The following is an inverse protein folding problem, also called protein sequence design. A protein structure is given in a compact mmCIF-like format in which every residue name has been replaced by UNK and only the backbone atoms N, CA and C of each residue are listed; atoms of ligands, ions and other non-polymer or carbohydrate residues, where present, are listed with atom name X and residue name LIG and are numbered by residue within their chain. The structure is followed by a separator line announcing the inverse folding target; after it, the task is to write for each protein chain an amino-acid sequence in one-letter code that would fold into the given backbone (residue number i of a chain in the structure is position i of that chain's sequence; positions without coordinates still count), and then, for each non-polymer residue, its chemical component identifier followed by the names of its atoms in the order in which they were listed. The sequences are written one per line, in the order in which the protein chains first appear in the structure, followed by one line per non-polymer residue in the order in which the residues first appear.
data_IF_276571255289
#
_entry.id   IF_276571255289
#
_cell.length_a   1.000
_cell.length_b   1.000
_cell.length_c   1.000
_cell.angle_alpha   90.00
_cell.angle_beta   90.00
_cell.angle_gamma   90.00
#
_symmetry.space_group_name_H-M   'P 1'
#
loop_
_entity.id
_entity.type
_entity.pdbx_description
1 polymer ?
#
# COMPACT_ATOMS: atom_id res chain seq x y z
N UNK A 1 28.99 -34.89 -5.08
CA UNK A 1 27.35 -35.63 -5.57
C UNK A 1 27.02 -34.00 -5.93
N UNK A 2 27.06 -33.39 -4.83
CA UNK A 2 26.33 -31.74 -4.81
C UNK A 2 27.01 -30.38 -5.01
N UNK A 3 28.23 -30.71 -5.23
CA UNK A 3 29.09 -29.97 -5.49
C UNK A 3 30.14 -30.29 -6.63
N UNK A 4 29.90 -29.48 -7.79
CA UNK A 4 31.38 -30.05 -8.52
C UNK A 4 32.97 -29.59 -8.15
N UNK A 5 34.14 -30.14 -8.82
CA UNK A 5 35.35 -30.27 -8.35
C UNK A 5 36.27 -29.30 -8.06
N UNK A 6 35.40 -27.71 -8.80
CA UNK A 6 35.86 -26.26 -8.40
C UNK A 6 34.88 -25.90 -7.47
N UNK A 7 34.09 -26.59 -6.27
CA UNK A 7 33.26 -26.46 -5.34
C UNK A 7 32.16 -25.56 -6.17
N UNK A 8 31.99 -25.47 -7.23
CA UNK A 8 30.83 -24.65 -7.51
C UNK A 8 29.76 -25.64 -7.66
N UNK A 9 27.74 -25.00 -7.74
CA UNK A 9 26.90 -25.87 -7.52
C UNK A 9 26.88 -27.27 -8.58
N UNK A 10 26.50 -28.27 -8.43
CA UNK A 10 26.04 -29.09 -9.86
C UNK A 10 24.77 -29.13 -9.87
N UNK A 11 24.39 -28.92 -11.24
CA UNK A 11 23.18 -28.70 -11.56
C UNK A 11 22.69 -30.68 -11.93
N UNK A 12 21.35 -30.66 -11.51
CA UNK A 12 20.72 -32.24 -11.93
C UNK A 12 20.98 -32.06 -13.36
N UNK A 13 21.33 -33.26 -13.78
CA UNK A 13 21.88 -33.75 -14.41
C UNK A 13 20.99 -35.28 -15.00
N UNK A 14 19.62 -35.71 -15.32
CA UNK A 14 18.93 -36.68 -14.88
C UNK A 14 19.34 -37.66 -16.01
N UNK A 15 19.89 -37.26 -18.00
CA UNK A 15 20.26 -37.99 -18.47
C UNK A 15 21.69 -38.36 -18.26
N UNK A 16 22.59 -37.65 -17.57
CA UNK A 16 24.09 -37.87 -17.48
C UNK A 16 24.11 -38.22 -15.77
N UNK A 17 24.97 -37.33 -15.27
CA UNK A 17 25.11 -38.17 -13.65
C UNK A 17 24.25 -38.05 -12.66
N UNK A 18 23.18 -38.13 -13.18
CA UNK A 18 22.10 -38.34 -12.12
C UNK A 18 21.08 -39.48 -12.92
N UNK A 19 21.37 -40.18 -13.84
CA UNK A 19 20.40 -41.03 -14.64
C UNK A 19 19.74 -42.23 -13.60
N UNK A 20 21.12 -42.45 -12.96
CA UNK A 20 20.71 -43.47 -11.53
C UNK A 20 19.89 -43.45 -10.41
N UNK A 21 19.49 -41.67 -10.21
CA UNK A 21 19.06 -41.63 -8.92
C UNK A 21 17.38 -41.27 -8.96
N UNK A 22 16.20 -41.77 -8.07
CA UNK A 22 15.20 -41.18 -8.24
C UNK A 22 14.58 -39.92 -8.62
N UNK A 23 13.95 -39.66 -9.52
CA UNK A 23 13.06 -38.49 -9.97
C UNK A 23 12.72 -37.72 -8.80
N UNK A 24 12.00 -38.05 -7.80
CA UNK A 24 11.87 -37.19 -6.61
C UNK A 24 12.66 -36.24 -6.25
N UNK A 25 14.42 -36.76 -6.61
CA UNK A 25 15.25 -35.70 -6.17
C UNK A 25 15.49 -34.75 -6.81
N UNK A 26 15.16 -34.70 -8.26
CA UNK A 26 15.24 -33.09 -9.13
C UNK A 26 13.98 -31.92 -8.30
N UNK A 27 13.31 -32.19 -8.17
CA UNK A 27 12.46 -30.75 -7.03
C UNK A 27 13.61 -30.17 -6.02
N UNK A 28 13.95 -31.34 -4.87
CA UNK A 28 15.33 -31.01 -4.07
C UNK A 28 16.48 -30.46 -4.68
N UNK A 29 17.38 -31.14 -5.36
CA UNK A 29 18.20 -31.01 -6.11
C UNK A 29 18.82 -29.20 -5.71
N UNK A 30 18.18 -28.51 -6.41
CA UNK A 30 18.94 -26.96 -6.30
C UNK A 30 18.68 -27.02 -5.08
N UNK A 31 17.85 -26.77 -3.88
CA UNK A 31 17.62 -26.49 -2.44
C UNK A 31 19.09 -27.77 -1.53
N UNK A 32 19.57 -28.89 -2.03
CA UNK A 32 20.78 -29.27 -1.89
C UNK A 32 22.18 -28.73 -2.33
N UNK A 33 22.09 -28.99 -3.34
CA UNK A 33 23.21 -28.15 -4.70
C UNK A 33 23.78 -26.41 -3.42
N UNK A 34 22.31 -26.25 -3.19
CA UNK A 34 22.88 -24.56 -2.43
C UNK A 34 22.81 -24.80 -1.12
N UNK A 35 22.46 -25.99 -0.53
CA UNK A 35 22.97 -25.71 0.92
C UNK A 35 24.46 -26.58 1.11
N UNK A 36 25.04 -27.06 -0.03
CA UNK A 36 26.17 -27.71 0.02
C UNK A 36 27.36 -26.95 -0.52
N UNK A 37 26.60 -25.48 -0.95
CA UNK A 37 27.26 -24.56 -1.54
C UNK A 37 27.56 -23.89 -0.08
N UNK A 38 26.40 -23.60 0.00
CA UNK A 38 26.58 -22.77 1.57
C UNK A 38 27.77 -23.35 2.52
N UNK A 39 27.63 -24.45 2.65
CA UNK A 39 28.47 -25.17 3.38
C UNK A 39 30.06 -24.98 3.16
N UNK A 40 30.06 -25.38 1.60
CA UNK A 40 31.54 -25.32 1.39
C UNK A 40 31.83 -24.43 1.76
N UNK A 41 31.14 -23.11 1.24
CA UNK A 41 32.09 -21.62 1.15
C UNK A 41 32.48 -21.18 3.50
N UNK A 42 31.61 -22.05 4.35
CA UNK A 42 31.08 -21.75 5.96
C UNK A 42 31.90 -22.31 6.16
N UNK A 43 33.27 -22.29 6.66
CA UNK A 43 33.55 -23.36 7.70
C UNK A 43 33.08 -24.25 9.13
N UNK A 44 32.49 -22.89 9.34
CA UNK A 44 31.39 -22.88 10.59
C UNK A 44 30.29 -24.39 10.73
N UNK A 45 29.94 -24.34 9.41
CA UNK A 45 29.21 -25.95 9.28
C UNK A 45 29.76 -27.01 8.81
N UNK A 46 30.64 -26.99 8.58
CA UNK A 46 31.47 -28.10 8.33
C UNK A 46 32.15 -28.76 9.68
N UNK A 47 32.70 -27.89 10.41
CA UNK A 47 33.10 -27.91 11.80
C UNK A 47 31.65 -28.60 12.57
N UNK A 48 30.99 -27.82 12.43
CA UNK A 48 29.79 -28.23 13.48
C UNK A 48 28.92 -29.99 12.85
N UNK A 49 29.13 -29.86 11.84
CA UNK A 49 29.40 -31.49 11.14
C UNK A 49 30.08 -32.53 11.35
N UNK A 50 31.61 -32.02 11.98
CA UNK A 50 32.32 -32.77 12.29
C UNK A 50 32.28 -33.06 13.88
N UNK A 51 31.67 -31.81 14.59
CA UNK A 51 31.39 -32.17 15.92
C UNK A 51 30.08 -32.94 16.70
N UNK A 52 29.44 -33.34 15.32
CA UNK A 52 28.10 -34.09 15.51
C UNK A 52 28.60 -35.47 15.85
N UNK A 53 29.66 -35.96 15.32
CA UNK A 53 29.77 -37.27 15.44
C UNK A 53 29.06 -38.46 14.70
N UNK A 54 28.52 -38.34 13.62
CA UNK A 54 27.80 -38.67 12.57
C UNK A 54 28.20 -40.06 12.49
N UNK A 55 29.96 -40.08 12.21
CA UNK A 55 30.52 -41.00 11.42
C UNK A 55 30.59 -42.18 12.49
N UNK A 56 30.09 -42.19 13.94
CA UNK A 56 30.33 -42.90 15.36
C UNK A 56 29.60 -43.79 15.59
N UNK A 57 28.17 -43.41 14.85
CA UNK A 57 26.63 -43.84 14.92
C UNK A 57 26.66 -45.42 14.29
N UNK A 58 26.44 -46.18 14.85
CA UNK A 58 25.68 -47.44 14.62
C UNK A 58 24.52 -47.46 13.95
N UNK A 59 24.47 -48.78 13.14
CA UNK A 59 23.34 -48.61 11.99
C UNK A 59 22.31 -48.12 11.97
N UNK A 60 21.21 -48.41 13.68
CA UNK A 60 19.72 -48.26 14.13
C UNK A 60 20.33 -46.87 14.99
N UNK A 61 21.40 -46.58 15.08
CA UNK A 61 21.20 -44.87 15.86
C UNK A 61 21.41 -44.36 14.80
N UNK A 62 21.91 -44.70 13.76
CA UNK A 62 22.04 -43.51 12.35
C UNK A 62 20.48 -43.17 11.81
N UNK A 63 19.68 -44.76 11.52
CA UNK A 63 18.59 -44.39 11.20
C UNK A 63 17.37 -43.33 12.16
N UNK A 64 17.74 -43.68 13.19
CA UNK A 64 16.86 -42.78 14.31
C UNK A 64 17.35 -41.71 13.86
N UNK A 65 18.38 -40.98 14.16
CA UNK A 65 19.31 -39.96 14.00
C UNK A 65 18.28 -39.12 12.40
N UNK A 66 18.19 -39.88 11.51
CA UNK A 66 17.82 -39.65 10.01
C UNK A 66 16.49 -39.46 9.98
N UNK A 67 15.17 -40.11 10.98
CA UNK A 67 14.04 -39.90 11.50
C UNK A 67 13.74 -38.51 12.01
N UNK A 68 15.00 -38.61 12.86
CA UNK A 68 14.39 -37.00 13.82
C UNK A 68 14.93 -35.85 13.14
N UNK A 69 16.38 -35.62 11.82
CA UNK A 69 16.68 -34.82 11.31
C UNK A 69 15.67 -34.34 10.18
N UNK A 70 14.99 -35.70 9.44
CA UNK A 70 13.89 -35.57 8.60
C UNK A 70 12.54 -34.64 9.50
N UNK A 71 12.18 -35.02 10.49
CA UNK A 71 11.26 -34.42 11.13
C UNK A 71 11.23 -32.96 11.30
N UNK A 72 12.68 -32.54 11.67
CA UNK A 72 13.18 -31.22 11.87
C UNK A 72 13.07 -30.27 10.69
N UNK A 73 13.56 -30.98 9.28
CA UNK A 73 13.44 -30.20 8.25
C UNK A 73 11.87 -30.29 7.76
N UNK A 74 11.43 -31.04 8.09
CA UNK A 74 9.66 -31.23 7.58
C UNK A 74 9.39 -29.97 8.17
N UNK A 75 9.25 -30.01 9.62
CA UNK A 75 9.00 -28.56 10.71
C UNK A 75 9.78 -27.39 9.94
N UNK A 76 11.11 -27.25 9.62
CA UNK A 76 11.76 -26.04 9.27
C UNK A 76 11.10 -25.53 7.64
N UNK A 77 10.88 -26.23 6.81
CA UNK A 77 10.30 -26.35 5.72
C UNK A 77 8.69 -25.30 5.85
N UNK A 78 7.85 -26.16 6.26
CA UNK A 78 6.91 -25.22 6.78
C UNK A 78 7.06 -24.05 7.27
N UNK A 79 7.79 -23.76 8.44
CA UNK A 79 8.13 -22.67 8.93
C UNK A 79 8.50 -21.53 7.50
N UNK A 80 9.89 -21.84 7.28
CA UNK A 80 10.26 -21.34 5.69
C UNK A 80 9.05 -20.64 4.63
N UNK A 81 8.59 -21.86 4.66
CA UNK A 81 7.01 -21.13 3.20
C UNK A 81 6.14 -20.57 4.24
N UNK A 82 6.17 -20.33 5.24
CA UNK A 82 5.12 -19.41 5.85
C UNK A 82 5.91 -18.15 6.01
N UNK A 83 7.12 -18.24 6.24
CA UNK A 83 8.35 -16.77 6.23
C UNK A 83 8.21 -16.53 4.97
N UNK A 84 8.15 -17.00 4.06
CA UNK A 84 7.99 -16.21 2.32
C UNK A 84 6.59 -15.71 2.33
N UNK A 85 5.40 -16.49 2.78
CA UNK A 85 4.19 -15.49 2.60
C UNK A 85 4.12 -14.53 3.39
N UNK A 86 4.54 -14.31 4.55
CA UNK A 86 4.36 -13.11 5.26
C UNK A 86 5.33 -12.15 4.80
N UNK A 87 6.54 -12.72 4.17
CA UNK A 87 7.48 -11.67 3.66
C UNK A 87 7.09 -10.70 2.07
N UNK A 88 5.85 -11.31 1.23
CA UNK A 88 5.19 -11.12 0.50
C UNK A 88 4.41 -9.85 0.69
N UNK A 89 3.71 -9.53 1.72
CA UNK A 89 3.28 -9.25 2.96
C UNK A 89 3.75 -7.82 3.25
N UNK A 90 4.79 -8.34 3.67
CA UNK A 90 5.87 -6.88 4.02
C UNK A 90 6.35 -6.01 3.11
N UNK A 91 6.59 -6.78 1.76
CA UNK A 91 7.03 -6.32 0.56
C UNK A 91 5.93 -5.70 -0.47
N UNK A 92 4.86 -5.89 0.19
CA UNK A 92 3.20 -4.95 -0.62
C UNK A 92 3.07 -3.84 0.25
N UNK A 93 4.08 -3.44 1.60
CA UNK A 93 3.92 -2.55 2.39
C UNK A 93 4.83 -1.23 2.42
N UNK A 94 5.57 -1.80 1.18
CA UNK A 94 6.59 -0.46 1.36
C UNK A 94 6.72 0.73 0.71
N UNK A 95 7.59 1.70 1.09
CA UNK A 95 7.74 3.15 1.20
C UNK A 95 7.08 3.11 -0.16
N UNK A 96 7.95 2.90 -1.27
CA UNK A 96 7.86 2.99 -2.25
C UNK A 96 6.12 2.29 -3.17
N UNK A 97 6.07 1.20 -2.30
CA UNK A 97 4.29 0.98 -3.47
C UNK A 97 3.63 1.85 -2.80
N UNK A 98 3.37 1.72 -1.12
CA UNK A 98 2.67 2.86 -0.89
C UNK A 98 2.37 4.33 -1.53
N UNK A 99 3.85 5.28 -1.56
CA UNK A 99 3.77 6.06 -1.91
C UNK A 99 3.03 6.53 -3.29
N UNK A 100 3.41 5.68 -4.53
CA UNK A 100 2.84 5.18 -5.65
C UNK A 100 1.38 4.84 -5.39
N UNK A 101 0.46 4.32 -4.37
CA UNK A 101 -0.74 4.63 -4.27
C UNK A 101 -1.19 5.94 -3.87
N UNK A 102 -0.64 6.12 -2.56
CA UNK A 102 -1.24 7.37 -2.37
C UNK A 102 -1.33 8.97 -3.42
N UNK A 103 0.00 8.48 -4.17
CA UNK A 103 -0.31 9.68 -5.10
C UNK A 103 -1.54 9.31 -6.11
N UNK A 104 -2.02 8.22 -6.15
CA UNK A 104 -2.80 7.75 -7.55
C UNK A 104 -4.04 8.22 -5.90
N UNK A 105 -4.28 8.35 -5.23
CA UNK A 105 -5.31 9.01 -4.45
C UNK A 105 -5.42 10.16 -4.01
N UNK A 106 -4.42 10.63 -4.13
CA UNK A 106 -4.73 12.35 -4.45
C UNK A 106 -4.51 13.00 -5.99
N UNK A 107 -4.29 12.55 -6.71
CA UNK A 107 -4.34 13.36 -7.95
C UNK A 107 -4.97 12.26 -9.30
N UNK A 108 -4.96 10.88 -9.06
CA UNK A 108 -6.33 10.39 -9.72
C UNK A 108 -5.46 9.53 -10.92
N UNK A 109 -4.62 10.43 -11.71
CA UNK A 109 -4.44 10.25 -13.24
C UNK A 109 -2.82 9.29 -13.32
N UNK A 110 -2.98 8.38 -11.98
CA UNK A 110 -2.08 7.18 -12.20
C UNK A 110 -0.76 7.42 -11.11
N UNK A 111 0.45 6.69 -10.74
CA UNK A 111 1.13 7.15 -9.67
C UNK A 111 2.41 8.13 -10.13
N UNK A 112 2.65 8.46 -10.80
CA UNK A 112 3.46 9.53 -11.61
C UNK A 112 2.50 10.66 -11.38
N UNK A 113 1.53 11.02 -10.97
CA UNK A 113 1.14 12.36 -10.92
C UNK A 113 1.39 13.16 -10.04
N UNK A 114 1.70 14.24 -9.62
CA UNK A 114 2.10 15.17 -8.57
C UNK A 114 2.02 16.77 -8.35
N UNK A 115 1.33 17.39 -9.63
CA UNK A 115 0.67 18.72 -9.79
C UNK A 115 0.03 19.12 -10.52
N UNK A 116 -1.27 18.08 -10.91
CA UNK A 116 -2.21 18.57 -11.71
C UNK A 116 -1.98 18.61 -13.30
N UNK A 117 -0.54 18.84 -13.77
CA UNK A 117 -0.25 19.30 -14.83
C UNK A 117 -0.61 18.23 -16.56
N UNK A 118 -1.17 17.49 -16.09
CA UNK A 118 -1.54 16.30 -17.41
C UNK A 118 -2.90 17.19 -17.87
N UNK A 119 -2.67 17.01 -19.49
CA UNK A 119 -3.88 17.00 -20.50
C UNK A 119 -5.62 17.27 -19.98
N UNK A 120 -5.55 16.12 -19.14
CA UNK A 120 -7.06 15.75 -18.23
C UNK A 120 -7.44 16.81 -17.44
N UNK A 121 -6.22 17.65 -16.93
CA UNK A 121 -7.05 18.43 -15.95
C UNK A 121 -7.96 19.64 -16.33
N UNK A 122 -7.93 20.21 -17.57
CA UNK A 122 -8.25 21.70 -18.47
C UNK A 122 -9.71 21.16 -18.95
N UNK A 123 -10.15 19.82 -19.73
CA UNK A 123 -11.24 20.19 -20.59
C UNK A 123 -11.98 18.90 -20.32
N UNK A 124 -13.20 18.05 -19.23
CA UNK A 124 -13.54 17.31 -18.30
C UNK A 124 -12.91 17.02 -17.77
N UNK A 125 -12.36 17.74 -16.77
CA UNK A 125 -11.04 17.44 -15.38
C UNK A 125 -11.72 18.01 -14.39
N UNK A 126 -10.38 18.57 -13.73
CA UNK A 126 -10.08 19.30 -12.53
C UNK A 126 -10.59 20.90 -12.63
N UNK A 127 -10.59 21.53 -13.90
CA UNK A 127 -11.09 22.64 -14.23
C UNK A 127 -12.00 23.15 -14.10
N UNK A 128 -12.99 21.58 -14.48
CA UNK A 128 -14.46 21.93 -14.90
C UNK A 128 -15.60 21.50 -13.16
N UNK A 129 -15.88 22.65 -12.92
CA UNK A 129 -17.26 22.92 -11.95
C UNK A 129 -18.35 21.52 -11.38
N UNK A 130 -18.57 21.31 -12.71
CA UNK A 130 -19.64 20.35 -12.45
C UNK A 130 -19.30 19.09 -12.50
N UNK A 131 -17.86 18.83 -12.37
CA UNK A 131 -17.23 17.22 -11.60
C UNK A 131 -17.61 17.28 -9.92
N UNK A 132 -17.95 18.52 -9.29
CA UNK A 132 -17.88 18.49 -8.22
C UNK A 132 -19.38 18.19 -7.68
N UNK A 133 -20.72 18.02 -8.66
CA UNK A 133 -21.63 17.04 -8.71
C UNK A 133 -21.78 15.83 -8.36
N UNK A 134 -20.52 15.17 -9.05
CA UNK A 134 -19.89 13.74 -9.52
C UNK A 134 -19.54 13.05 -8.69
N UNK A 135 -18.43 13.46 -7.45
CA UNK A 135 -17.72 13.28 -6.80
C UNK A 135 -16.59 13.27 -6.85
N UNK A 136 -16.04 14.42 -7.64
CA UNK A 136 -14.57 15.11 -8.24
C UNK A 136 -14.89 14.43 -9.36
N UNK A 137 -15.51 13.09 -9.63
CA UNK A 137 -15.03 12.09 -10.75
C UNK A 137 -14.25 12.87 -11.81
N UNK A 138 -13.25 12.08 -12.33
CA UNK A 138 -12.63 12.19 -13.74
C UNK A 138 -12.01 10.53 -14.26
N UNK A 139 -12.44 10.37 -15.67
CA UNK A 139 -12.52 9.19 -16.01
C UNK A 139 -13.66 8.39 -15.44
N UNK A 140 -13.02 7.60 -14.36
CA UNK A 140 -13.39 6.50 -13.87
C UNK A 140 -12.82 6.54 -11.76
N UNK A 141 -12.50 7.83 -11.79
CA UNK A 141 -11.66 8.09 -10.10
C UNK A 141 -12.22 8.87 -9.48
N UNK A 142 -12.27 8.84 -8.40
CA UNK A 142 -12.46 9.92 -7.38
C UNK A 142 -11.08 10.29 -6.46
N UNK A 143 -10.46 11.36 -7.18
CA UNK A 143 -9.46 12.07 -6.42
C UNK A 143 -9.49 12.79 -5.18
N UNK A 144 -8.83 12.53 -3.98
CA UNK A 144 -8.66 13.35 -2.87
C UNK A 144 -8.40 15.13 -3.32
N UNK A 145 -7.43 15.10 -3.98
CA UNK A 145 -7.65 16.76 -4.73
C UNK A 145 -8.68 17.24 -5.57
N UNK A 146 -9.67 16.34 -6.20
CA UNK A 146 -10.48 16.79 -6.54
C UNK A 146 -11.68 17.12 -5.40
N UNK A 147 -11.74 16.91 -4.63
CA UNK A 147 -12.59 16.68 -3.37
C UNK A 147 -12.03 18.14 -2.53
N UNK A 148 -10.90 18.17 -2.41
CA UNK A 148 -10.23 19.63 -1.95
C UNK A 148 -10.39 20.60 -2.98
N UNK A 149 -10.10 20.77 -4.23
CA UNK A 149 -10.68 21.80 -5.01
C UNK A 149 -12.54 22.07 -5.14
N UNK A 150 -13.29 20.63 -4.95
CA UNK A 150 -14.53 21.60 -5.18
C UNK A 150 -14.82 21.98 -3.40
N UNK A 151 -14.02 21.97 -2.38
CA UNK A 151 -14.31 22.23 -1.43
C UNK A 151 -13.58 23.54 -1.02
N UNK A 152 -13.19 24.07 -1.76
CA UNK A 152 -12.26 25.09 -1.08
C UNK A 152 -12.08 26.49 -2.39
N UNK A 153 -12.31 25.78 -3.61
CA UNK A 153 -12.81 26.72 -5.23
C UNK A 153 -14.36 26.94 -5.14
N UNK A 154 -14.16 28.44 -4.98
CA UNK A 154 -15.82 29.02 -5.48
C UNK A 154 -15.57 29.31 -6.94
N UNK A 155 -16.83 29.35 -7.83
CA UNK A 155 -16.84 30.28 -9.06
C UNK A 155 -17.35 31.48 -8.95
N UNK A 156 -17.33 32.25 -8.04
CA UNK A 156 -17.45 33.94 -7.58
C UNK A 156 -16.19 34.84 -8.79
N UNK A 157 -17.46 35.34 -9.17
CA UNK A 157 -16.53 36.87 -10.12
C UNK A 157 -15.70 37.54 -8.72
N UNK A 158 -15.96 37.44 -7.61
CA UNK A 158 -15.16 38.25 -6.18
C UNK A 158 -15.13 37.18 -5.26
N UNK A 159 -13.94 37.52 -4.16
CA UNK A 159 -13.60 36.87 -3.20
C UNK A 159 -15.12 36.74 -2.25
N UNK A 160 -14.71 35.50 -1.32
CA UNK A 160 -15.76 35.85 -0.15
C UNK A 160 -15.24 36.47 0.36
N UNK A 161 -16.49 36.88 1.10
CA UNK A 161 -16.24 38.48 2.02
C UNK A 161 -17.38 38.31 3.06
N UNK A 162 -16.94 38.93 4.10
CA UNK A 162 -17.56 38.81 5.70
C UNK A 162 -17.09 37.70 6.21
N UNK A 163 -18.23 36.68 7.43
CA UNK A 163 -17.83 35.68 7.92
C UNK A 163 -18.21 34.22 7.00
N UNK A 164 -18.13 34.70 6.13
CA UNK A 164 -18.09 33.47 5.01
C UNK A 164 -16.80 33.07 4.11
N UNK A 165 -15.57 32.71 5.18
CA UNK A 165 -14.65 31.61 4.74
C UNK A 165 -14.83 30.43 4.43
N UNK A 166 -13.89 30.31 3.34
CA UNK A 166 -13.79 29.04 2.53
C UNK A 166 -12.24 28.42 2.57
N UNK A 167 -12.04 26.76 3.24
CA UNK A 167 -11.12 26.34 4.16
C UNK A 167 -9.74 27.27 4.64
N UNK A 168 -10.63 28.91 5.04
CA UNK A 168 -9.85 29.13 5.86
C UNK A 168 -10.35 30.18 6.65
N UNK A 169 -9.41 30.26 7.74
CA UNK A 169 -10.15 31.19 9.26
C UNK A 169 -9.87 32.57 8.82
N UNK A 170 -8.91 32.91 8.16
CA UNK A 170 -8.40 34.17 7.40
C UNK A 170 -8.90 34.63 6.51
N UNK A 171 -9.30 36.04 6.26
CA UNK A 171 -9.57 36.90 4.93
C UNK A 171 -8.45 36.75 3.58
N UNK A 172 -7.61 36.66 3.98
CA UNK A 172 -6.49 36.70 3.12
C UNK A 172 -6.23 35.78 2.77
N UNK A 173 -5.94 34.31 2.76
CA UNK A 173 -5.84 33.18 2.86
C UNK A 173 -6.65 32.42 1.87
N UNK A 174 -7.81 33.09 0.49
CA UNK A 174 -7.87 32.14 -0.57
C UNK A 174 -7.48 31.59 -1.41
N UNK A 175 -7.33 31.01 -2.31
CA UNK A 175 -7.20 30.50 -3.21
C UNK A 175 -6.89 31.97 -4.31
N UNK A 176 -6.02 31.86 -5.41
CA UNK A 176 -6.11 32.85 -6.48
C UNK A 176 -7.05 32.70 -7.63
N UNK A 177 -7.27 31.37 -7.67
CA UNK A 177 -8.04 30.85 -9.33
C UNK A 177 -9.35 30.95 -8.75
N UNK A 178 -10.21 30.93 -9.34
CA UNK A 178 -11.65 30.24 -9.26
C UNK A 178 -12.56 29.33 -10.54
N UNK A 179 -13.49 28.64 -10.37
CA UNK A 179 -13.60 28.18 -11.41
C UNK A 179 -14.62 28.62 -12.53
N UNK A 180 -14.69 28.34 -13.27
CA UNK A 180 -13.80 27.53 -14.26
C UNK A 180 -12.40 27.79 -14.02
N UNK A 181 -11.37 26.90 -13.83
CA UNK A 181 -9.99 26.64 -13.86
C UNK A 181 -9.92 27.07 -15.41
N UNK A 182 -8.98 27.76 -16.35
CA UNK A 182 -9.04 28.05 -17.38
C UNK A 182 -7.79 27.03 -18.09
N UNK A 183 -6.89 26.70 -17.11
CA UNK A 183 -5.78 25.86 -17.46
C UNK A 183 -5.23 25.21 -16.72
N UNK A 184 -4.42 24.08 -16.87
CA UNK A 184 -3.92 23.24 -16.22
C UNK A 184 -2.58 23.63 -14.83
N UNK A 185 -1.78 24.95 -15.62
CA UNK A 185 -0.93 25.96 -14.49
C UNK A 185 -2.19 26.63 -13.29
N UNK A 186 -3.53 26.99 -13.81
CA UNK A 186 -4.40 27.32 -12.71
C UNK A 186 -5.07 27.20 -11.80
N UNK A 187 -4.73 24.93 -12.05
CA UNK A 187 -5.18 23.83 -11.15
C UNK A 187 -4.26 23.85 -10.27
N UNK A 188 -2.38 23.88 -10.82
CA UNK A 188 -1.49 23.74 -10.16
C UNK A 188 -1.50 24.27 -9.07
N UNK A 189 -1.82 26.17 -9.48
CA UNK A 189 -1.71 27.44 -8.91
C UNK A 189 -2.42 26.82 -7.71
N UNK A 190 -3.10 27.02 -7.68
CA UNK A 190 -4.64 26.68 -6.31
C UNK A 190 -3.89 25.59 -5.40
N UNK A 191 -3.63 24.15 -6.49
CA UNK A 191 -3.05 23.08 -5.66
C UNK A 191 -2.00 23.40 -4.60
N UNK A 192 -0.92 24.29 -4.90
CA UNK A 192 0.02 24.75 -4.15
C UNK A 192 -0.30 25.71 -3.02
N UNK A 193 -1.16 26.71 -3.56
CA UNK A 193 -1.86 27.95 -2.48
C UNK A 193 -2.02 26.84 -1.33
N UNK A 194 -3.46 26.04 -1.89
CA UNK A 194 -4.20 25.03 -0.59
C UNK A 194 -3.12 24.37 -0.16
N UNK A 195 -2.05 23.81 -0.68
CA UNK A 195 -0.99 23.13 0.67
C UNK A 195 -0.32 24.39 1.52
N UNK A 196 -0.20 24.94 0.82
CA UNK A 196 0.57 26.08 1.79
C UNK A 196 -0.78 26.61 2.99
N UNK A 197 -1.49 26.78 2.40
CA UNK A 197 -2.63 28.04 3.34
C UNK A 197 -2.45 26.40 4.45
N UNK A 198 -3.06 25.14 3.80
CA UNK A 198 -3.21 24.13 4.85
C UNK A 198 -2.14 23.48 5.86
N UNK A 199 -0.97 24.17 5.68
CA UNK A 199 0.55 24.10 6.51
C UNK A 199 0.82 22.92 6.43
N UNK A 200 0.67 21.85 5.28
CA UNK A 200 1.07 20.39 5.48
C UNK A 200 2.37 20.21 6.10
N UNK A 201 2.47 19.25 6.99
CA UNK A 201 3.14 18.38 7.35
C UNK A 201 4.49 18.15 6.41
N UNK A 202 5.99 18.40 6.06
CA UNK A 202 6.86 18.18 5.65
C UNK A 202 7.05 16.65 5.66
N UNK A 203 7.41 16.14 6.73
CA UNK A 203 7.22 14.87 7.14
C UNK A 203 6.32 14.25 8.24
N UNK A 204 5.59 13.13 7.68
CA UNK A 204 4.90 12.38 8.26
C UNK A 204 4.73 10.99 8.59
N UNK A 205 4.88 10.19 9.62
CA UNK A 205 4.91 8.63 9.05
C UNK A 205 3.49 8.43 9.12
N UNK A 206 3.03 7.71 8.05
CA UNK A 206 1.79 7.56 7.93
C UNK A 206 1.38 5.88 8.97
N UNK A 207 0.63 5.58 9.72
CA UNK A 207 0.45 4.86 10.29
C UNK A 207 -1.03 3.98 10.05
N UNK A 208 -1.95 2.80 10.16
CA UNK A 208 -2.82 2.38 10.06
C UNK A 208 -3.88 3.12 10.69
N UNK A 209 -3.84 3.07 12.13
CA UNK A 209 -4.76 4.10 13.42
C UNK A 209 -5.34 5.77 12.77
N UNK A 210 -3.42 6.39 11.92
CA UNK A 210 -3.86 7.62 11.80
C UNK A 210 -4.93 8.12 10.46
N UNK A 211 -4.97 7.08 9.32
CA UNK A 211 -5.25 6.98 8.29
C UNK A 211 -6.77 6.66 8.69
N UNK A 212 -7.37 5.83 9.48
CA UNK A 212 -8.38 5.25 9.91
C UNK A 212 -9.14 6.71 10.81
N UNK A 213 -8.57 7.48 11.72
CA UNK A 213 -8.89 8.38 12.35
C UNK A 213 -8.94 9.62 11.62
N UNK A 214 -8.29 9.92 10.55
CA UNK A 214 -8.49 10.83 9.64
C UNK A 214 -9.71 10.67 8.98
N UNK A 215 -10.44 9.30 8.70
CA UNK A 215 -11.34 9.08 7.79
C UNK A 215 -12.12 9.02 8.39
N UNK A 216 -12.35 8.85 9.60
CA UNK A 216 -13.45 9.09 10.64
C UNK A 216 -13.99 10.84 10.95
N UNK A 217 -12.80 11.34 11.07
CA UNK A 217 -13.06 12.70 11.43
C UNK A 217 -13.56 13.34 10.04
N UNK A 218 -12.99 13.00 8.43
CA UNK A 218 -13.95 13.56 7.16
C UNK A 218 -14.98 12.88 7.67
N UNK A 219 -15.19 11.92 7.67
CA UNK A 219 -16.65 11.03 7.55
C UNK A 219 -17.65 12.10 8.58
N UNK A 220 -17.82 12.68 10.02
CA UNK A 220 -18.41 13.36 10.86
C UNK A 220 -18.47 14.69 9.99
N UNK A 221 -17.66 15.32 9.05
CA UNK A 221 -18.56 16.69 8.05
C UNK A 221 -18.97 16.27 6.92
N UNK A 222 -19.67 14.95 6.15
CA UNK A 222 -20.17 14.64 6.13
C UNK A 222 -22.13 14.84 5.97
N UNK A 223 -22.47 15.30 5.01
CA UNK A 223 -24.02 16.34 5.35
C UNK A 223 -24.56 15.35 4.22
N UNK A 224 -25.86 15.19 4.90
CA UNK A 224 -27.00 14.73 3.85
C UNK A 224 -28.14 15.51 3.86
N UNK A 225 -28.24 15.82 2.41
CA UNK A 225 -29.44 17.03 2.45
C UNK A 225 -30.11 16.25 0.60
N UNK A 226 -31.27 16.15 1.61
CA UNK A 226 -32.50 16.08 0.08
C UNK A 226 -31.83 14.19 -0.54
N UNK A 227 -31.40 13.38 0.17
CA UNK A 227 -31.11 12.15 -0.46
C UNK A 227 -29.81 11.76 -1.19
N UNK A 228 -29.09 12.69 -0.83
CA UNK A 228 -27.47 13.13 -1.65
C UNK A 228 -26.52 13.30 -0.32
N UNK A 229 -25.26 12.69 -0.37
CA UNK A 229 -24.14 13.05 0.74
C UNK A 229 -23.14 14.21 0.38
N UNK A 230 -22.89 15.07 1.43
CA UNK A 230 -21.61 16.18 0.66
C UNK A 230 -20.85 16.17 1.70
N UNK A 231 -19.60 17.06 1.38
CA UNK A 231 -18.91 17.57 1.75
C UNK A 231 -18.57 18.72 1.43
N UNK A 232 -18.70 19.73 3.07
CA UNK A 232 -18.46 21.03 2.84
C UNK A 232 -19.66 21.58 2.98
N UNK A 233 -20.06 22.81 2.63
CA UNK A 233 -20.83 23.46 2.68
C UNK A 233 -22.26 23.95 1.25
N UNK A 234 -23.31 22.49 1.24
CA UNK A 234 -24.12 22.32 0.84
C UNK A 234 -25.20 23.47 0.83
N UNK A 235 -26.07 24.48 0.15
CA UNK A 235 -26.83 25.03 0.54
C UNK A 235 -28.54 24.80 -0.43
N UNK A 236 -29.57 25.08 -0.32
CA UNK A 236 -30.42 25.22 -1.65
C UNK A 236 -30.73 23.71 -1.71
N UNK A 237 -30.36 23.71 -3.07
CA UNK A 237 -30.69 22.50 -3.79
C UNK A 237 -29.41 21.59 -3.50
N UNK A 238 -28.59 21.82 -2.83
CA UNK A 238 -27.16 20.88 -2.69
C UNK A 238 -26.76 20.85 -4.16
N UNK A 239 -26.20 22.26 -5.02
CA UNK A 239 -26.09 22.05 -6.26
C UNK A 239 -24.51 21.65 -6.41
N UNK A 240 -24.03 21.98 -5.62
CA UNK A 240 -22.48 22.40 -5.37
C UNK A 240 -21.78 22.66 -7.33
N UNK A 241 -22.48 23.88 -7.33
CA UNK A 241 -22.17 24.92 -8.28
C UNK A 241 -20.85 25.89 -7.76
N UNK A 242 -20.54 25.92 -6.87
CA UNK A 242 -19.62 26.74 -6.50
C UNK A 242 -19.97 28.26 -6.69
N UNK A 243 -21.23 28.37 -7.20
CA UNK A 243 -21.71 30.02 -7.58
C UNK A 243 -22.06 30.64 -6.36
N UNK A 244 -22.22 30.29 -4.76
CA UNK A 244 -22.25 31.20 -3.78
C UNK A 244 -21.38 30.52 -2.90
N UNK A 245 -20.78 31.47 -1.62
CA UNK A 245 -20.06 31.01 -0.17
C UNK A 245 -20.54 29.89 0.42
N UNK A 246 -22.24 29.47 0.80
CA UNK A 246 -22.26 28.51 0.92
C UNK A 246 -23.13 27.10 0.19
N UNK A 247 -22.38 27.27 -1.19
CA UNK A 247 -22.31 26.30 -2.37
C UNK A 247 -21.44 25.83 -2.48
N UNK A 248 -20.40 25.95 -1.72
CA UNK A 248 -19.12 25.01 -1.90
C UNK A 248 -19.26 24.21 -1.30
N UNK A 249 -19.06 22.77 -2.16
CA UNK A 249 -19.22 21.21 -1.46
C UNK A 249 -18.52 20.38 -2.88
N UNK A 250 -18.60 19.02 -2.32
CA UNK A 250 -18.58 17.87 -3.25
C UNK A 250 -20.29 17.14 -3.00
N UNK A 251 -20.73 16.63 -4.25
CA UNK A 251 -22.05 15.91 -3.91
C UNK A 251 -21.55 14.38 -4.27
N UNK A 252 -21.72 13.69 -3.16
CA UNK A 252 -21.25 12.17 -3.67
C UNK A 252 -22.83 11.34 -3.74
N UNK A 253 -23.10 11.12 -5.48
CA UNK A 253 -23.99 10.28 -5.57
C UNK A 253 -24.32 9.13 -5.26
N UNK A 254 -22.73 8.20 -5.15
CA UNK A 254 -22.74 6.50 -4.92
C UNK A 254 -23.08 6.55 -2.98
N UNK A 255 -22.57 7.31 -2.21
CA UNK A 255 -22.68 7.50 -0.57
C UNK A 255 -23.67 6.71 -0.59
N UNK A 256 -25.20 7.05 -0.95
CA UNK A 256 -26.21 6.53 -0.21
C UNK A 256 -26.66 4.92 -0.84
N UNK A 257 -25.60 4.43 -1.23
CA UNK A 257 -26.20 3.05 -2.09
C UNK A 257 -26.19 1.91 -1.80
N UNK A 258 -26.63 0.92 -2.04
CA UNK A 258 -27.81 -0.09 -1.43
C UNK A 258 -26.65 -1.91 -0.87
N UNK A 259 -25.53 -1.28 -1.43
CA UNK A 259 -24.61 -2.93 -1.08
C UNK A 259 -23.63 -2.47 0.41
N UNK A 260 -23.03 -1.24 0.48
CA UNK A 260 -22.27 -0.38 1.37
C UNK A 260 -22.09 0.67 1.27
N UNK A 261 -23.57 1.37 2.11
CA UNK A 261 -23.75 2.89 1.57
C UNK A 261 -22.49 3.07 3.31
N UNK A 262 -22.01 4.71 2.61
CA UNK A 262 -21.21 5.44 3.21
C UNK A 262 -19.57 5.57 2.43
N UNK A 263 -18.82 5.92 3.03
CA UNK A 263 -17.37 5.86 2.55
C UNK A 263 -17.00 5.00 1.80
N UNK A 264 -17.06 3.96 1.79
CA UNK A 264 -17.09 2.95 0.98
C UNK A 264 -16.98 2.93 -0.25
N UNK A 265 -17.79 3.47 -0.80
CA UNK A 265 -18.97 3.66 -1.97
C UNK A 265 -17.70 5.25 -2.91
N UNK A 266 -16.61 5.82 -1.95
CA UNK A 266 -16.43 7.04 -2.22
C UNK A 266 -14.50 6.36 -2.64
N UNK A 267 -13.97 6.60 -3.30
CA UNK A 267 -13.07 6.03 -4.22
C UNK A 267 -11.86 6.23 -3.55
N UNK A 268 -11.23 7.55 -3.20
CA UNK A 268 -10.07 8.09 -2.61
C UNK A 268 -9.82 7.28 -1.00
N UNK A 269 -11.22 7.20 -0.41
CA UNK A 269 -11.80 6.92 0.78
C UNK A 269 -11.01 5.23 1.07
N UNK A 270 -11.73 4.62 0.06
CA UNK A 270 -11.65 3.12 -0.26
C UNK A 270 -10.59 2.88 -0.28
N UNK A 271 -9.58 3.67 -0.73
CA UNK A 271 -8.30 3.20 -1.44
C UNK A 271 -7.66 3.56 0.04
N UNK A 272 -7.67 4.76 0.52
CA UNK A 272 -6.84 4.74 2.09
C UNK A 272 -7.08 3.83 2.86
N UNK A 273 -8.28 3.48 3.02
CA UNK A 273 -8.82 2.10 4.13
C UNK A 273 -7.99 0.71 3.65
N UNK A 274 -7.72 0.68 2.57
CA UNK A 274 -6.93 -0.84 1.60
C UNK A 274 -5.57 -0.30 1.82
N UNK A 275 -5.10 0.82 1.83
CA UNK A 275 -3.93 1.07 2.56
C UNK A 275 -3.34 0.97 3.77
N UNK A 276 -4.29 1.50 4.73
CA UNK A 276 -4.17 1.37 6.06
C UNK A 276 -4.60 -0.19 6.60
N UNK A 277 -4.77 -1.37 5.72
CA UNK A 277 -5.12 -2.17 6.08
C UNK A 277 -4.18 -3.16 5.46
N UNK A 278 -3.43 -2.56 4.14
CA UNK A 278 -1.87 -2.96 4.07
C UNK A 278 -1.30 -2.96 5.15
N UNK A 279 -0.55 -1.63 5.89
CA UNK A 279 0.48 -1.36 6.62
C UNK A 279 0.03 -2.35 7.66
N UNK A 280 -1.16 -2.45 8.27
CA UNK A 280 -1.68 -3.36 9.50
C UNK A 280 -1.24 -5.25 9.24
N UNK A 281 -1.33 -5.73 8.22
CA UNK A 281 -1.70 -6.62 7.74
C UNK A 281 -0.02 -6.96 7.28
N UNK A 282 1.04 -5.91 7.10
CA UNK A 282 2.72 -5.97 7.16
C UNK A 282 3.21 -5.97 8.73
N UNK A 283 2.82 -5.22 9.28
CA UNK A 283 3.01 -5.00 10.84
C UNK A 283 2.72 -6.29 11.97
N UNK A 284 1.75 -6.80 11.48
CA UNK A 284 1.42 -8.31 11.57
C UNK A 284 2.37 -9.56 11.39
N UNK A 285 2.20 -9.42 9.96
CA UNK A 285 3.41 -10.68 9.46
C UNK A 285 4.72 -10.01 9.83
N UNK A 286 5.48 -8.86 9.86
CA UNK A 286 6.89 -8.71 10.64
C UNK A 286 6.76 -9.48 12.19
N UNK A 287 6.02 -8.87 13.08
CA UNK A 287 5.66 -9.97 13.88
C UNK A 287 5.84 -11.55 14.15
N UNK A 288 4.79 -12.03 13.17
CA UNK A 288 4.74 -13.15 13.39
C UNK A 288 6.36 -13.73 12.43
N UNK A 289 6.74 -13.45 11.64
CA UNK A 289 8.04 -13.14 11.19
C UNK A 289 9.44 -13.47 11.91
N UNK A 290 9.71 -12.48 13.30
CA UNK A 290 10.02 -12.49 14.32
C UNK A 290 9.83 -13.50 14.97
N UNK A 291 8.59 -14.19 15.23
CA UNK A 291 8.26 -15.38 16.41
C UNK A 291 8.67 -16.58 15.44
N UNK A 292 8.69 -16.65 14.26
CA UNK A 292 9.18 -17.84 13.27
C UNK A 292 10.46 -17.82 13.34
N UNK A 293 11.31 -16.39 13.06
CA UNK A 293 12.34 -16.79 13.27
C UNK A 293 13.69 -17.57 14.25
N UNK A 294 12.65 -17.16 15.68
CA UNK A 294 12.71 -17.90 17.10
C UNK A 294 12.73 -19.37 16.51
N UNK A 295 11.54 -19.87 16.09
CA UNK A 295 11.14 -21.45 16.14
C UNK A 295 12.33 -22.06 15.16
N UNK A 296 12.85 -21.43 14.21
CA UNK A 296 13.72 -21.63 13.34
C UNK A 296 15.21 -22.27 14.13
N UNK A 297 15.54 -20.92 14.87
CA UNK A 297 16.71 -21.23 15.86
C UNK A 297 16.60 -22.11 16.70
N UNK A 298 15.30 -22.57 17.39
CA UNK A 298 15.42 -23.53 18.25
C UNK A 298 15.24 -24.82 17.29
N UNK A 299 14.90 -24.74 16.52
CA UNK A 299 14.49 -26.12 15.39
C UNK A 299 16.29 -26.45 15.06
N UNK A 300 17.10 -25.48 14.87
CA UNK A 300 18.44 -25.80 14.71
C UNK A 300 19.10 -25.84 15.48
N UNK A 301 18.68 -25.86 16.61
CA UNK A 301 19.47 -26.06 18.09
C UNK A 301 19.16 -27.41 18.92
N UNK A 302 18.17 -28.03 18.43
CA UNK A 302 17.60 -29.36 18.66
C UNK A 302 17.98 -30.45 17.68
N UNK A 303 18.33 -30.13 16.61
CA UNK A 303 19.31 -30.95 15.53
C UNK A 303 20.52 -31.84 15.98
#
# INVERSE_FOLDING_TARGET
MFLRESNGKQAWEPEGKHKALLKEWAERWVTWADSAFRISKNCASEQKAKQSNFDKLSLQQSLAVQAKIAHILDKAEAVRSRMQSLQEKVNAATSEKLQAEMAKVVYGGGPTATDFTQSKSVTGGWAVVGNCKLGGKIDDYEALGDAFLCVCVNARASPPGGDKNICSDHSTDFVSKRFPLKSAKDVKTVWIELKENCKLQATFSTTPAGVRQAMAAIQAHVKILKGNAYLGAPEGTGACDQADTNDVCIKYPEYLGSTKPGFHNVVWVSTLLAIADKLESADRAAEQMHSLQELLSNLAASA
#
